data_IF_994681106430
#
_entry.id   IF_994681106430
#
_cell.length_a   1.000
_cell.length_b   1.000
_cell.length_c   1.000
_cell.angle_alpha   90.00
_cell.angle_beta   90.00
_cell.angle_gamma   90.00
#
_symmetry.space_group_name_H-M   'P 1'
#
loop_
_entity.id
_entity.type
_entity.pdbx_description
1 polymer ?
#
# COMPACT_ATOMS: atom_id res chain seq x y z
N UNK A 1 15.54 -0.05 5.92
CA UNK A 1 14.35 -0.71 6.37
C UNK A 1 13.19 -0.06 6.62
N UNK A 2 13.07 1.12 7.42
CA UNK A 2 12.29 1.73 8.07
C UNK A 2 10.80 2.10 6.71
N UNK A 3 11.95 2.85 5.36
CA UNK A 3 11.12 2.96 4.47
C UNK A 3 10.43 1.80 3.89
N UNK A 4 10.80 0.90 3.64
CA UNK A 4 10.30 -0.42 3.18
C UNK A 4 8.54 -0.72 3.67
N UNK A 5 8.82 -0.51 5.38
CA UNK A 5 7.56 -0.98 6.11
C UNK A 5 6.75 0.19 6.04
N UNK A 6 6.80 1.52 5.61
CA UNK A 6 6.29 2.28 5.22
C UNK A 6 5.24 2.22 4.38
N UNK A 7 6.10 2.07 2.85
CA UNK A 7 5.18 1.56 1.74
C UNK A 7 4.59 0.63 1.76
N UNK A 8 4.67 -0.48 2.58
CA UNK A 8 3.61 -1.88 2.69
C UNK A 8 2.63 -1.03 3.50
N UNK A 9 2.39 -0.15 4.23
CA UNK A 9 1.66 0.60 4.84
C UNK A 9 0.91 1.12 3.60
N UNK A 10 1.19 1.43 2.52
CA UNK A 10 0.98 2.77 1.83
C UNK A 10 0.17 2.03 0.93
N UNK A 11 0.39 0.90 1.15
CA UNK A 11 -0.29 -0.34 -0.02
C UNK A 11 -1.66 -0.88 -0.07
N UNK A 12 -1.44 -1.26 1.57
CA UNK A 12 -2.66 -1.82 2.50
C UNK A 12 -3.77 -0.41 2.35
N UNK A 13 -3.43 0.36 1.93
CA UNK A 13 -4.09 1.43 1.89
C UNK A 13 -4.80 1.99 0.79
N UNK A 14 -4.01 1.67 -0.39
CA UNK A 14 -4.61 1.68 -1.70
C UNK A 14 -5.55 1.02 -2.20
N UNK A 15 -5.32 -0.43 -1.81
CA UNK A 15 -6.82 -1.55 -2.54
C UNK A 15 -7.77 -1.39 -1.96
N UNK A 16 -8.16 -0.73 -0.36
CA UNK A 16 -9.33 -0.02 0.24
C UNK A 16 -10.22 0.67 -0.73
N UNK A 17 -9.29 1.55 -1.21
CA UNK A 17 -9.72 3.06 -1.99
C UNK A 17 -10.34 2.96 -3.74
N UNK A 18 -9.98 1.71 -3.89
CA UNK A 18 -10.73 1.39 -5.03
C UNK A 18 -12.17 2.14 -5.42
N UNK A 19 -12.52 2.34 -6.47
CA UNK A 19 -13.96 3.05 -6.99
C UNK A 19 -14.47 1.62 -7.48
N UNK A 20 -15.51 1.17 -6.38
CA UNK A 20 -16.16 0.20 -6.81
C UNK A 20 -17.71 0.43 -7.33
N UNK A 21 -18.41 -0.48 -8.33
CA UNK A 21 -19.15 -0.14 -8.96
C UNK A 21 -20.73 -0.65 -7.79
N UNK A 22 -21.78 0.38 -7.88
CA UNK A 22 -23.05 -0.06 -7.12
C UNK A 22 -23.75 -1.17 -7.18
N UNK A 23 -23.25 -2.02 -6.71
CA UNK A 23 -24.56 -2.77 -6.84
C UNK A 23 -26.34 -2.71 -6.74
N UNK A 24 -27.17 -2.92 -7.12
CA UNK A 24 -28.40 -2.68 -6.83
C UNK A 24 -28.79 -3.70 -5.87
N UNK A 25 -28.45 -4.59 -5.49
CA UNK A 25 -28.37 -5.74 -4.53
C UNK A 25 -27.87 -5.38 -3.19
N UNK A 26 -28.09 -5.56 -1.84
CA UNK A 26 -27.70 -5.78 -0.94
C UNK A 26 -26.54 -7.47 -0.63
N UNK A 27 -26.31 -8.02 -1.85
CA UNK A 27 -25.31 -8.85 -1.65
C UNK A 27 -24.36 -8.68 -1.47
N UNK A 28 -23.31 -9.68 -0.96
CA UNK A 28 -21.55 -9.28 -0.62
C UNK A 28 -20.73 -9.80 -2.14
N UNK A 29 -20.44 -8.72 -2.56
CA UNK A 29 -19.40 -8.58 -3.39
C UNK A 29 -18.05 -8.81 -3.18
N UNK A 30 -17.38 -9.90 -3.74
CA UNK A 30 -16.02 -10.37 -3.61
C UNK A 30 -15.24 -10.00 -4.47
N UNK A 31 -13.82 -9.22 -4.14
CA UNK A 31 -13.02 -9.43 -5.12
C UNK A 31 -11.46 -9.67 -4.69
N UNK A 32 -10.83 -9.86 -5.95
CA UNK A 32 -8.94 -9.89 -5.37
C UNK A 32 -8.32 -9.15 -6.54
N UNK A 33 -7.30 -8.70 -5.95
CA UNK A 33 -6.11 -7.78 -6.43
C UNK A 33 -5.14 -8.56 -6.46
N UNK A 34 -4.12 -8.58 -7.38
CA UNK A 34 -2.42 -8.67 -7.60
C UNK A 34 -2.28 -7.28 -8.02
N UNK A 35 -0.56 -7.03 -7.27
CA UNK A 35 0.17 -5.96 -7.84
C UNK A 35 1.64 -6.38 -7.59
N UNK A 36 2.10 -6.00 -8.52
CA UNK A 36 3.61 -5.71 -8.24
C UNK A 36 4.04 -4.19 -8.82
N UNK A 37 5.34 -3.51 -7.20
CA UNK A 37 5.94 -3.03 -7.30
C UNK A 37 7.46 -2.56 -7.36
N UNK A 38 7.81 -1.64 -8.37
CA UNK A 38 9.39 -1.62 -8.69
C UNK A 38 9.41 -0.30 -8.38
N UNK A 39 10.75 -0.14 -7.60
CA UNK A 39 11.11 1.48 -6.72
C UNK A 39 12.67 1.20 -7.00
N UNK A 40 12.87 2.71 -6.76
CA UNK A 40 14.32 2.68 -6.33
C UNK A 40 14.62 3.71 -6.07
N UNK A 41 14.95 4.08 -4.72
CA UNK A 41 15.69 5.22 -3.87
C UNK A 41 17.41 5.48 -4.40
N UNK A 42 17.35 7.01 -4.81
CA UNK A 42 19.03 7.23 -4.21
C UNK A 42 19.66 7.21 -3.38
N UNK A 43 21.05 6.93 -3.48
CA UNK A 43 21.81 7.17 -2.47
C UNK A 43 21.80 8.67 -2.08
N UNK A 44 22.15 8.82 -0.92
CA UNK A 44 22.30 10.17 -0.29
C UNK A 44 23.91 9.82 0.64
N UNK A 45 24.37 10.54 1.53
CA UNK A 45 25.35 10.86 2.39
C UNK A 45 25.65 9.97 3.34
N UNK A 46 24.00 9.30 3.77
CA UNK A 46 24.08 8.54 4.76
C UNK A 46 22.96 7.23 4.51
N UNK A 47 23.10 7.03 3.47
CA UNK A 47 22.14 5.25 2.39
C UNK A 47 22.48 5.60 1.34
N UNK A 48 23.11 4.22 1.23
CA UNK A 48 23.04 3.61 0.03
C UNK A 48 22.08 3.71 -0.84
N UNK A 49 21.69 3.67 -2.64
CA UNK A 49 21.07 3.49 -3.19
C UNK A 49 19.94 1.84 -2.85
N UNK A 50 18.71 1.80 -3.17
CA UNK A 50 18.12 0.50 -2.78
C UNK A 50 17.22 0.47 -4.31
N UNK A 51 17.42 -0.76 -4.34
CA UNK A 51 16.33 -1.13 -5.50
C UNK A 51 15.04 -2.42 -4.86
N UNK A 52 13.95 -1.70 -4.93
CA UNK A 52 12.78 -2.19 -4.35
C UNK A 52 12.07 -2.91 -5.15
N UNK A 53 11.47 -4.63 -4.80
CA UNK A 53 10.76 -4.86 -5.53
C UNK A 53 9.60 -5.89 -4.30
N UNK A 54 7.96 -5.28 -5.08
CA UNK A 54 7.22 -5.79 -4.10
C UNK A 54 5.95 -6.57 -5.18
N UNK A 55 5.68 -7.70 -4.55
CA UNK A 55 4.80 -8.61 -4.79
C UNK A 55 3.83 -9.00 -3.41
N UNK A 56 2.08 -8.81 -4.24
CA UNK A 56 0.95 -8.70 -3.79
C UNK A 56 -0.21 -9.40 -3.86
N UNK A 57 -0.90 -10.16 -3.06
CA UNK A 57 -1.97 -10.63 -3.13
C UNK A 57 -3.34 -9.68 -2.16
N UNK A 58 -3.85 -9.49 -2.47
CA UNK A 58 -5.29 -9.01 -1.50
C UNK A 58 -6.39 -9.31 -2.26
N UNK A 59 -7.56 -10.16 -0.79
CA UNK A 59 -8.79 -10.60 -1.09
C UNK A 59 -9.62 -9.57 -0.43
N UNK A 60 -10.65 -9.45 -1.05
CA UNK A 60 -11.87 -8.68 -0.09
C UNK A 60 -13.03 -9.06 -0.28
N UNK A 61 -14.08 -8.49 0.66
CA UNK A 61 -15.42 -8.46 0.25
C UNK A 61 -15.85 -7.56 0.95
N UNK A 62 -17.05 -6.77 0.55
CA UNK A 62 -17.60 -6.27 0.61
C UNK A 62 -19.34 -5.74 0.64
N UNK A 63 -19.97 -5.55 0.86
CA UNK A 63 -21.85 -4.66 1.03
C UNK A 63 -22.44 -3.61 0.75
N UNK A 64 -23.15 -3.26 0.12
CA UNK A 64 -23.88 -2.41 0.19
C UNK A 64 -24.80 -2.29 1.41
N UNK A 65 -25.10 -1.80 2.06
CA UNK A 65 -25.19 -1.24 3.57
C UNK A 65 -27.11 -0.28 3.28
N UNK A 66 -26.53 0.80 2.44
CA UNK A 66 -27.34 1.76 2.64
C UNK A 66 -27.07 2.23 0.95
N UNK A 67 -28.13 2.72 0.42
CA UNK A 67 -28.32 3.13 -1.45
C UNK A 67 -26.87 3.28 -1.75
N UNK A 68 -26.03 4.43 -0.67
CA UNK A 68 -24.67 4.61 -1.40
C UNK A 68 -23.38 4.14 -0.15
N UNK A 69 -24.02 3.73 0.66
CA UNK A 69 -22.71 3.20 1.96
C UNK A 69 -22.17 1.99 1.37
N UNK A 70 -20.99 1.64 1.87
CA UNK A 70 -20.31 0.73 1.35
C UNK A 70 -19.56 -0.01 2.88
N UNK A 71 -19.32 -0.75 3.14
CA UNK A 71 -18.73 -1.62 4.52
C UNK A 71 -17.71 -2.79 3.71
N UNK A 72 -16.42 -3.12 4.23
CA UNK A 72 -15.72 -4.38 3.34
C UNK A 72 -14.64 -4.57 4.13
N UNK A 73 -14.01 -5.95 3.97
CA UNK A 73 -12.74 -6.73 5.23
C UNK A 73 -12.07 -7.08 3.69
N UNK A 74 -10.97 -6.63 3.75
CA UNK A 74 -9.79 -7.32 3.06
C UNK A 74 -8.34 -7.92 3.91
N UNK A 75 -8.02 -8.69 3.04
CA UNK A 75 -6.79 -9.36 3.72
C UNK A 75 -5.70 -9.11 2.69
N UNK A 76 -4.76 -9.32 2.71
CA UNK A 76 -3.55 -8.78 2.30
C UNK A 76 -2.23 -9.44 2.56
N UNK A 77 -1.28 -10.28 1.59
CA UNK A 77 -0.05 -10.83 1.85
C UNK A 77 0.73 -10.15 0.65
N UNK A 78 1.64 -9.59 0.92
CA UNK A 78 2.62 -9.25 0.59
C UNK A 78 4.25 -9.55 0.47
N UNK A 79 5.08 -9.39 -0.63
CA UNK A 79 6.21 -9.80 -0.10
C UNK A 79 7.42 -8.44 -0.53
N UNK A 80 7.99 -7.94 0.26
CA UNK A 80 9.11 -6.98 -0.24
C UNK A 80 10.52 -7.57 -0.30
N UNK A 81 11.34 -6.96 -1.24
CA UNK A 81 12.70 -7.64 -1.61
C UNK A 81 13.01 -6.36 -1.79
N UNK A 82 14.39 -5.99 -1.28
CA UNK A 82 15.21 -5.06 -1.06
C UNK A 82 16.42 -4.85 -1.02
N UNK A 83 17.09 -4.88 -2.39
CA UNK A 83 18.86 -4.61 -2.49
C UNK A 83 19.04 -3.07 -2.07
N UNK A 84 20.71 -3.59 -1.01
CA UNK A 84 20.68 -2.19 -0.74
C UNK A 84 21.94 -1.77 -1.18
N UNK A 85 22.81 -1.13 -1.70
CA UNK A 85 23.74 -0.62 -2.43
C UNK A 85 24.66 -1.81 -3.54
N UNK A 86 25.85 -2.49 -3.74
CA UNK A 86 26.38 -3.06 -4.44
C UNK A 86 27.22 -4.20 -4.08
N UNK A 87 26.78 -4.91 -2.20
CA UNK A 87 27.63 -5.48 -1.62
C UNK A 87 27.17 -6.76 -1.42
N UNK A 88 25.78 -7.07 -1.75
CA UNK A 88 24.77 -7.99 -1.86
C UNK A 88 23.99 -7.84 -0.10
N UNK A 89 23.86 -6.68 0.46
CA UNK A 89 22.80 -6.11 1.25
C UNK A 89 21.19 -6.54 0.78
N UNK A 90 20.84 -6.75 1.35
CA UNK A 90 19.21 -7.45 1.52
C UNK A 90 18.32 -7.38 2.41
N UNK A 91 17.30 -6.81 2.26
CA UNK A 91 15.95 -7.25 3.58
C UNK A 91 14.86 -7.73 2.74
N UNK A 92 14.64 -8.99 2.41
CA UNK A 92 13.27 -9.89 2.36
C UNK A 92 11.66 -9.79 3.74
N UNK A 93 10.95 -9.07 3.27
CA UNK A 93 9.86 -9.13 4.46
C UNK A 93 8.36 -9.84 3.86
N UNK A 94 7.83 -10.32 4.44
CA UNK A 94 6.66 -10.72 4.36
C UNK A 94 5.08 -10.09 5.41
N UNK A 95 4.53 -9.30 4.75
CA UNK A 95 3.49 -8.65 5.60
C UNK A 95 2.33 -9.38 5.22
N UNK A 96 1.50 -9.56 6.26
CA UNK A 96 0.57 -9.70 6.60
C UNK A 96 -0.56 -8.65 7.07
N UNK A 97 -2.24 -8.45 6.38
CA UNK A 97 -2.44 -7.06 7.06
C UNK A 97 -4.25 -7.57 6.89
N UNK A 98 -4.65 -6.96 7.26
CA UNK A 98 -6.19 -7.11 7.86
C UNK A 98 -6.91 -5.63 7.64
N UNK A 99 -7.83 -5.62 6.84
CA UNK A 99 -7.91 -4.47 6.78
C UNK A 99 -10.04 -4.36 6.61
N UNK A 100 -10.33 -2.97 7.73
CA UNK A 100 -11.84 -2.99 7.40
C UNK A 100 -12.26 -1.17 6.63
N UNK A 101 -12.67 -1.59 5.70
CA UNK A 101 -13.36 -0.16 5.25
C UNK A 101 -14.39 0.21 5.36
N UNK A 102 -14.86 1.54 4.95
CA UNK A 102 -16.30 2.09 4.52
C UNK A 102 -15.95 3.00 3.54
N UNK A 103 -17.09 3.45 2.59
CA UNK A 103 -17.80 4.64 2.09
C UNK A 103 -18.79 5.23 2.08
N UNK A 104 -19.10 5.80 3.18
CA UNK A 104 -20.44 6.79 3.34
C UNK A 104 -20.48 7.94 3.10
N UNK A 105 -21.30 8.52 2.62
CA UNK A 105 -22.17 9.53 2.20
C UNK A 105 -22.49 10.83 3.31
N UNK A 106 -21.74 12.11 2.87
CA UNK A 106 -21.59 12.74 3.57
C UNK A 106 -22.51 13.56 3.05
N UNK A 107 -24.01 14.66 4.08
CA UNK A 107 -24.50 15.40 3.24
C UNK A 107 -25.52 15.87 2.40
N UNK A 108 -25.07 14.59 1.21
CA UNK A 108 -25.39 15.02 -0.12
C UNK A 108 -25.10 13.93 -0.78
N UNK A 109 -25.32 13.77 -1.91
CA UNK A 109 -25.39 12.61 -2.71
C UNK A 109 -23.88 12.36 -3.75
N UNK A 110 -22.91 13.85 -3.52
CA UNK A 110 -21.56 13.96 -4.31
C UNK A 110 -20.85 13.81 -3.00
N UNK A 111 -20.71 13.78 -1.94
CA UNK A 111 -19.32 13.96 -0.97
C UNK A 111 -19.45 12.96 -0.47
N UNK A 112 -18.32 12.03 -0.52
CA UNK A 112 -18.05 10.48 0.21
C UNK A 112 -17.05 10.50 1.79
N UNK A 113 -17.39 10.02 2.42
CA UNK A 113 -15.87 10.21 3.28
C UNK A 113 -15.37 8.14 3.13
N UNK A 114 -14.40 8.19 2.97
CA UNK A 114 -13.59 6.75 2.74
C UNK A 114 -12.51 6.68 3.74
N UNK A 115 -13.44 5.64 4.80
CA UNK A 115 -12.53 5.55 6.46
C UNK A 115 -11.97 3.84 6.08
N UNK A 116 -10.76 3.78 6.35
CA UNK A 116 -9.70 2.47 6.29
C UNK A 116 -9.51 2.68 7.69
N UNK A 117 -9.46 1.07 8.37
CA UNK A 117 -8.65 0.73 9.51
C UNK A 117 -7.73 -0.79 9.09
N UNK A 118 -6.75 -0.63 9.64
CA UNK A 118 -5.92 -1.97 9.53
C UNK A 118 -4.90 -2.60 10.35
N UNK A 119 -4.98 -3.89 10.15
CA UNK A 119 -3.34 -4.20 11.48
C UNK A 119 -2.55 -4.68 10.53
N UNK A 120 -1.29 -5.08 10.85
CA UNK A 120 -1.17 -5.98 9.98
C UNK A 120 0.45 -6.76 11.14
N UNK A 121 0.98 -8.10 10.30
CA UNK A 121 2.33 -8.31 10.67
C UNK A 121 3.29 -8.44 9.76
N UNK A 122 4.76 -8.47 10.07
CA UNK A 122 5.51 -7.99 9.46
C UNK A 122 6.72 -9.24 9.74
N UNK A 123 7.67 -9.84 8.96
CA UNK A 123 8.28 -10.90 9.28
C UNK A 123 9.73 -10.31 8.29
N UNK A 124 10.93 -10.29 8.52
CA UNK A 124 11.70 -9.24 7.95
C UNK A 124 13.04 -10.79 8.38
N UNK A 125 13.31 -10.76 6.94
CA UNK A 125 15.04 -11.21 7.26
C UNK A 125 16.41 -10.41 6.08
N UNK A 126 17.14 -10.80 6.83
CA UNK A 126 17.82 -9.29 7.18
C UNK A 126 19.81 -10.27 6.72
N UNK A 127 19.73 -9.44 5.59
CA UNK A 127 21.29 -9.69 5.04
C UNK A 127 21.91 -8.72 4.75
N UNK A 128 23.15 -8.41 5.94
CA UNK A 128 23.82 -7.47 5.51
C UNK A 128 25.35 -7.85 5.21
N UNK A 129 26.10 -6.90 4.59
CA UNK A 129 27.33 -7.34 4.08
C UNK A 129 28.39 -6.01 4.72
N UNK A 130 29.22 -5.99 5.33
CA UNK A 130 29.95 -5.49 5.78
C UNK A 130 31.43 -5.58 6.15
N UNK A 131 32.62 -5.16 4.89
CA UNK A 131 33.64 -5.47 4.91
C UNK A 131 34.20 -7.03 4.60
N UNK A 132 33.02 -7.44 3.63
CA UNK A 132 33.05 -8.64 3.11
C UNK A 132 32.42 -9.63 3.97
N UNK A 133 31.83 -9.38 5.02
CA UNK A 133 31.52 -10.23 6.45
C UNK A 133 29.92 -10.63 5.88
N UNK A 134 29.36 -11.45 5.89
CA UNK A 134 27.56 -11.53 5.77
C UNK A 134 27.26 -11.77 7.51
N UNK A 135 26.54 -10.91 7.69
CA UNK A 135 25.79 -10.50 8.77
C UNK A 135 24.34 -10.79 8.41
N UNK A 136 23.29 -11.84 9.28
CA UNK A 136 22.23 -11.91 9.01
C UNK A 136 21.45 -12.37 10.26
N UNK A 137 20.33 -11.68 10.45
CA UNK A 137 18.71 -11.26 11.32
C UNK A 137 17.70 -11.60 11.14
N UNK A 138 17.02 -11.77 11.72
CA UNK A 138 15.54 -12.17 11.45
C UNK A 138 14.67 -10.86 12.47
N UNK A 139 13.86 -10.36 12.09
CA UNK A 139 13.25 -9.33 12.64
C UNK A 139 11.86 -9.47 12.62
N UNK A 140 10.79 -9.19 13.45
CA UNK A 140 9.44 -9.36 13.06
C UNK A 140 8.46 -7.74 13.68
N UNK A 141 7.85 -7.56 13.07
CA UNK A 141 7.16 -6.28 13.39
C UNK A 141 5.16 -6.50 13.54
N UNK A 142 4.49 -5.80 14.17
CA UNK A 142 3.19 -5.15 14.21
C UNK A 142 2.88 -3.94 13.65
N UNK A 143 2.24 -3.57 12.99
CA UNK A 143 1.09 -2.72 12.09
C UNK A 143 -0.23 -2.30 12.24
N UNK A 144 0.16 -0.93 12.99
CA UNK A 144 -1.57 -0.22 12.43
C UNK A 144 -1.36 0.55 11.96
N UNK A 145 -2.53 1.20 10.96
CA UNK A 145 -2.80 1.89 9.99
C UNK A 145 -4.37 2.72 10.11
N UNK A 146 -4.52 3.46 9.46
CA UNK A 146 -5.89 4.40 9.01
C UNK A 146 -5.88 5.46 8.32
N UNK A 147 -6.88 5.47 7.17
CA UNK A 147 -6.58 6.31 6.53
C UNK A 147 -8.64 7.46 6.67
N UNK A 148 -8.39 8.52 6.57
CA UNK A 148 -10.10 9.52 6.68
C UNK A 148 -9.60 9.61 4.76
N UNK A 149 -10.21 9.82 4.10
CA UNK A 149 -10.63 10.47 2.74
C UNK A 149 -11.67 11.09 2.61
N UNK A 150 -11.87 12.20 2.46
CA UNK A 150 -13.10 13.51 1.81
C UNK A 150 -12.75 13.13 0.06
N UNK A 151 -13.95 12.91 -0.47
CA UNK A 151 -13.95 13.46 -1.86
C UNK A 151 -15.49 13.76 -2.40
N UNK A 152 -15.20 14.13 -3.48
CA UNK A 152 -16.48 14.89 -4.17
C UNK A 152 -16.66 14.62 -5.33
N UNK A 153 -18.00 14.13 -6.37
CA UNK A 153 -17.95 13.43 -7.59
C UNK A 153 -18.71 14.34 -8.01
N UNK A 154 -17.90 15.24 -9.06
CA UNK A 154 -18.63 16.17 -10.00
C UNK A 154 -18.70 15.37 -11.09
N UNK A 155 -20.34 14.90 -11.63
CA UNK A 155 -20.57 14.73 -13.37
C UNK A 155 -20.75 15.64 -14.21
N UNK A 156 -20.15 15.29 -15.37
CA UNK A 156 -20.46 16.05 -16.53
C UNK A 156 -20.63 15.02 -17.74
N UNK A 157 -22.04 14.81 -17.83
CA UNK A 157 -22.26 13.92 -18.79
C UNK A 157 -21.74 12.48 -18.63
N UNK A 158 -20.45 11.89 -19.40
CA UNK A 158 -19.71 10.73 -19.31
C UNK A 158 -18.43 10.57 -18.39
N UNK A 159 -17.74 12.05 -18.12
CA UNK A 159 -17.01 12.63 -17.22
C UNK A 159 -17.42 12.73 -15.95
N UNK A 160 -16.66 11.92 -14.93
CA UNK A 160 -16.78 12.42 -13.41
C UNK A 160 -15.58 12.62 -12.90
N UNK A 161 -15.62 14.15 -12.40
CA UNK A 161 -14.12 14.37 -11.89
C UNK A 161 -14.28 14.38 -10.33
N UNK A 162 -13.50 14.22 -9.93
CA UNK A 162 -13.30 13.66 -8.19
C UNK A 162 -12.15 14.29 -7.47
N UNK A 163 -12.03 15.47 -7.51
CA UNK A 163 -11.49 16.01 -6.06
C UNK A 163 -11.12 14.85 -4.57
N UNK A 164 -10.67 14.74 -4.04
CA UNK A 164 -10.08 14.77 -2.48
C UNK A 164 -9.12 15.14 -1.98
N UNK A 165 -8.77 15.14 -0.41
CA UNK A 165 -8.54 15.48 0.50
C UNK A 165 -8.08 14.09 0.93
N UNK A 166 -6.48 13.58 1.86
CA UNK A 166 -6.86 12.40 2.22
C UNK A 166 -5.83 12.39 3.75
N UNK A 167 -6.05 11.75 4.54
CA UNK A 167 -4.83 11.83 5.85
C UNK A 167 -4.84 10.40 5.97
N UNK A 168 -3.32 9.86 6.26
CA UNK A 168 -2.70 8.20 6.44
C UNK A 168 -2.48 8.52 7.94
N UNK A 169 -2.62 8.19 8.57
CA UNK A 169 -1.61 7.54 9.83
C UNK A 169 -1.35 5.84 9.90
N UNK A 170 -0.05 5.87 10.29
CA UNK A 170 0.51 4.49 10.93
C UNK A 170 1.37 4.50 12.03
N UNK A 171 1.45 3.36 12.66
CA UNK A 171 2.18 2.99 13.49
C UNK A 171 3.13 1.99 13.29
N UNK A 172 4.36 1.43 13.45
CA UNK A 172 4.86 -0.01 13.23
C UNK A 172 5.60 -0.13 14.11
N UNK A 173 5.89 -1.03 15.25
CA UNK A 173 6.51 -1.31 15.87
C UNK A 173 7.14 -2.51 15.42
N UNK A 174 8.74 -2.55 15.66
CA UNK A 174 9.78 -3.64 15.31
C UNK A 174 10.42 -4.46 16.55
N UNK A 175 9.97 -5.20 16.95
CA UNK A 175 11.05 -5.98 17.91
C UNK A 175 12.65 -5.74 17.77
N UNK A 176 13.20 -6.06 18.72
CA UNK A 176 14.62 -6.38 18.91
C UNK A 176 14.69 -7.47 18.36
N UNK A 177 16.22 -7.29 17.75
CA UNK A 177 16.76 -8.69 17.01
C UNK A 177 18.23 -8.18 17.18
N UNK A 178 19.01 -9.54 17.17
CA UNK A 178 20.56 -9.65 16.90
C UNK A 178 21.12 -10.24 15.84
N UNK A 179 21.99 -9.71 14.87
CA UNK A 179 22.56 -10.50 13.98
C UNK A 179 23.22 -11.48 14.48
N UNK A 180 23.94 -12.09 13.42
CA UNK A 180 25.12 -13.38 13.49
C UNK A 180 26.19 -12.66 12.53
N UNK A 181 27.35 -13.52 13.28
CA UNK A 181 28.60 -13.03 12.01
C UNK A 181 29.53 -12.10 12.89
N UNK A 182 31.13 -12.08 12.34
CA UNK A 182 32.20 -11.55 12.95
C UNK A 182 31.84 -9.66 13.86
N UNK A 183 30.94 -9.36 13.18
CA UNK A 183 30.88 -8.24 13.82
C UNK A 183 29.22 -8.09 14.04
N UNK A 184 28.69 -8.96 14.30
CA UNK A 184 27.62 -8.58 14.88
C UNK A 184 26.89 -7.79 15.26
N UNK A 185 25.80 -6.91 15.38
CA UNK A 185 24.77 -5.84 16.80
C UNK A 185 23.88 -6.57 16.84
N UNK A 186 23.57 -5.92 17.83
CA UNK A 186 22.10 -6.44 18.54
C UNK A 186 21.18 -4.96 18.39
N UNK A 187 20.42 -4.97 17.94
CA UNK A 187 19.08 -3.56 17.53
C UNK A 187 18.28 -4.13 18.92
N UNK A 188 17.49 -2.53 19.30
CA UNK A 188 16.56 -2.50 19.96
C UNK A 188 15.60 -2.49 19.64
N UNK A 189 13.97 -2.61 19.96
CA UNK A 189 12.94 -2.23 19.61
C UNK A 189 12.98 -0.91 18.80
N UNK A 190 12.20 -0.92 17.92
CA UNK A 190 11.89 0.39 17.30
C UNK A 190 10.26 0.58 16.90
N UNK A 191 10.47 2.14 17.06
CA UNK A 191 8.46 2.44 16.55
C UNK A 191 8.97 3.64 14.98
N UNK A 192 7.94 3.03 14.02
CA UNK A 192 8.07 3.57 13.12
C UNK A 192 6.40 4.26 12.91
N UNK A 193 6.58 6.24 12.53
CA UNK A 193 5.25 6.65 12.47
C UNK A 193 5.47 7.02 11.20
N UNK A 194 3.85 6.74 10.54
CA UNK A 194 3.67 7.68 9.26
C UNK A 194 2.47 8.54 9.39
N UNK A 195 2.80 9.49 9.16
CA UNK A 195 1.48 10.83 8.51
C UNK A 195 1.65 11.49 7.76
N UNK A 196 0.58 11.49 6.72
CA UNK A 196 0.52 11.99 5.19
C UNK A 196 -0.53 12.72 4.75
N UNK A 197 -0.33 13.74 4.14
CA UNK A 197 -1.56 14.31 4.27
C UNK A 197 -1.46 14.00 2.26
N UNK A 198 -2.94 14.12 1.61
CA UNK A 198 -2.89 13.37 0.05
C UNK A 198 -4.17 14.88 -0.25
N UNK A 199 -3.88 15.28 -1.49
CA UNK A 199 -4.55 15.96 -2.52
C UNK A 199 -4.40 15.39 -3.76
N UNK A 200 -5.76 15.20 -4.17
CA UNK A 200 -5.80 14.60 -5.44
C UNK A 200 -6.70 15.38 -6.35
N UNK A 201 -6.57 15.27 -7.43
CA UNK A 201 -7.58 14.75 -8.46
C UNK A 201 -7.51 13.62 -9.50
N UNK A 202 -9.20 13.03 -9.38
CA UNK A 202 -8.83 11.86 -10.11
C UNK A 202 -10.41 12.22 -11.80
N UNK A 203 -10.09 12.04 -12.40
CA UNK A 203 -11.45 12.13 -13.32
C UNK A 203 -11.48 10.26 -13.87
N UNK A 204 -13.02 10.25 -13.95
CA UNK A 204 -13.50 8.71 -14.62
C UNK A 204 -14.34 8.95 -15.32
N UNK A 205 -14.23 8.28 -16.77
CA UNK A 205 -14.93 8.50 -17.88
C UNK A 205 -15.43 7.18 -18.05
N UNK A 206 -16.98 7.20 -18.11
CA UNK A 206 -17.79 5.69 -18.37
C UNK A 206 -17.89 5.56 -19.68
N UNK A 207 -17.58 4.78 -20.26
CA UNK A 207 -18.16 4.58 -21.66
C UNK A 207 -18.99 2.98 -21.64
N UNK A 208 -20.00 3.38 -22.54
CA UNK A 208 -21.48 2.11 -22.12
C UNK A 208 -21.23 1.20 -23.57
N UNK A 209 -20.83 -0.23 -23.63
CA UNK A 209 -21.97 -0.83 -25.05
C UNK A 209 -22.63 -2.13 -24.28
N UNK A 210 -23.29 -2.07 -25.87
CA UNK A 210 -24.12 -3.52 -25.05
C UNK A 210 -24.26 -4.46 -24.46
N UNK A 211 -22.65 -4.88 -24.28
CA UNK A 211 -21.89 -6.57 -23.93
C UNK A 211 -21.45 -5.77 -22.88
N UNK A 212 -20.75 -4.85 -22.76
CA UNK A 212 -19.96 -4.42 -21.26
C UNK A 212 -19.92 -2.93 -21.20
N UNK A 213 -19.40 -2.91 -19.62
CA UNK A 213 -19.47 -1.41 -19.55
C UNK A 213 -17.44 -0.76 -19.08
N UNK A 214 -16.79 -0.18 -20.03
CA UNK A 214 -15.90 0.36 -19.32
C UNK A 214 -15.32 2.10 -18.84
N UNK A 215 -14.41 1.66 -17.94
CA UNK A 215 -14.09 3.06 -17.19
C UNK A 215 -12.84 2.91 -17.39
N UNK A 216 -12.51 4.38 -17.69
CA UNK A 216 -11.02 4.71 -17.98
C UNK A 216 -10.95 6.07 -16.73
N UNK A 217 -9.40 5.88 -16.32
CA UNK A 217 -9.40 6.76 -15.03
C UNK A 217 -8.40 7.13 -15.12
N UNK A 218 -8.13 8.39 -14.83
CA UNK A 218 -6.90 8.92 -14.33
C UNK A 218 -6.88 9.71 -12.96
N UNK A 219 -5.73 9.32 -12.34
CA UNK A 219 -5.21 10.33 -11.37
C UNK A 219 -4.20 11.36 -10.96
N UNK A 220 -4.15 12.29 -10.63
CA UNK A 220 -2.91 13.16 -9.92
C UNK A 220 -3.11 13.03 -8.59
N UNK A 221 -1.40 12.96 -8.07
CA UNK A 221 -1.80 13.15 -6.22
C UNK A 221 -0.52 13.66 -6.08
N UNK A 222 -0.78 14.83 -5.14
CA UNK A 222 0.39 15.58 -4.39
C UNK A 222 0.25 14.78 -2.85
N UNK A 223 1.12 14.14 -2.17
CA UNK A 223 1.53 13.82 -1.30
C UNK A 223 2.89 14.55 -0.16
N UNK A 224 2.03 14.69 0.98
CA UNK A 224 3.04 15.32 1.86
C UNK A 224 3.69 14.23 3.32
N UNK A 225 4.82 14.06 2.96
CA UNK A 225 5.03 13.15 4.32
C UNK A 225 5.83 13.62 5.51
N UNK A 226 4.51 14.04 6.86
CA UNK A 226 4.46 14.49 7.51
C UNK A 226 5.42 14.07 8.69
N UNK A 227 6.13 13.71 8.57
CA UNK A 227 6.80 12.53 9.75
C UNK A 227 7.44 11.41 8.83
N UNK A 228 8.93 11.86 9.33
CA UNK A 228 10.15 10.87 8.01
C UNK A 228 10.91 10.47 8.91
N UNK A 229 10.78 10.50 10.15
CA UNK A 229 12.25 10.05 10.88
C UNK A 229 11.89 9.10 11.76
N UNK A 230 12.59 7.87 12.51
CA UNK A 230 12.49 6.92 13.56
C UNK A 230 14.18 6.60 14.01
N UNK A 231 14.04 6.77 14.98
CA UNK A 231 15.49 5.97 16.13
C UNK A 231 15.59 4.92 15.95
N UNK A 232 16.92 4.29 15.71
CA UNK A 232 17.15 2.82 15.72
C UNK A 232 18.28 3.14 17.17
N UNK A 233 18.23 2.28 18.14
CA UNK A 233 19.05 1.81 19.09
C UNK A 233 19.86 0.85 18.98
N UNK A 234 21.29 0.29 18.98
CA UNK A 234 22.01 -0.79 18.81
C UNK A 234 23.48 -1.17 19.29
N UNK A 235 23.62 -1.96 19.97
CA UNK A 235 25.02 -1.76 20.41
C UNK A 235 25.71 -3.32 19.43
N UNK A 236 27.06 -3.52 19.70
CA UNK A 236 27.83 -4.59 19.30
C UNK A 236 27.61 -5.58 19.86
N UNK A 237 27.40 -7.07 19.89
CA UNK A 237 27.28 -8.45 20.71
C UNK A 237 28.77 -8.12 21.49
N UNK A 238 29.83 -8.11 20.92
CA UNK A 238 31.10 -8.07 21.80
C UNK A 238 31.58 -6.59 22.54
N UNK A 239 30.69 -5.68 22.57
CA UNK A 239 30.57 -4.91 23.18
C UNK A 239 28.78 -4.10 24.09
N UNK A 240 28.31 -5.06 24.60
CA UNK A 240 26.72 -4.36 25.25
C UNK A 240 27.13 -3.19 25.64
N UNK A 241 28.04 -2.78 26.57
CA UNK A 241 27.74 -1.38 27.28
C UNK A 241 27.42 -0.26 26.69
N UNK A 242 28.26 -0.13 25.45
CA UNK A 242 28.45 1.00 24.60
C UNK A 242 26.64 0.74 23.98
N UNK A 243 25.77 2.08 23.96
CA UNK A 243 25.19 1.89 22.94
C UNK A 243 24.93 2.99 22.36
N UNK A 244 24.32 2.94 20.86
CA UNK A 244 24.20 3.63 20.11
C UNK A 244 23.30 4.17 19.89
N UNK A 245 22.81 5.12 19.56
CA UNK A 245 21.46 6.08 19.15
C UNK A 245 21.58 6.62 17.41
N UNK A 246 20.80 6.53 16.52
CA UNK A 246 21.03 7.02 14.92
C UNK A 246 19.67 7.25 14.70
N UNK A 247 19.38 8.52 14.47
CA UNK A 247 18.33 8.99 13.38
C UNK A 247 18.10 8.54 11.94
N UNK A 248 17.33 8.06 11.54
CA UNK A 248 16.86 7.62 10.40
C UNK A 248 15.68 8.33 9.62
N UNK A 249 16.58 9.14 8.76
CA UNK A 249 15.70 10.27 8.27
C UNK A 249 15.51 9.06 6.84
N UNK A 250 13.80 9.03 6.55
CA UNK A 250 13.39 8.36 5.76
C UNK A 250 12.55 8.89 4.62
N UNK A 251 12.47 8.69 3.32
CA UNK A 251 11.68 9.37 1.83
C UNK A 251 11.75 11.20 1.80
N UNK A 252 11.08 11.32 0.70
CA UNK A 252 10.83 12.62 0.39
C UNK A 252 9.78 13.28 0.92
N UNK A 253 9.82 14.53 1.20
CA UNK A 253 8.68 15.28 2.00
C UNK A 253 7.18 15.42 0.89
N UNK A 254 8.09 15.45 -0.11
CA UNK A 254 7.01 16.03 -1.17
C UNK A 254 6.99 14.16 -2.09
N UNK A 255 6.29 14.21 -2.67
CA UNK A 255 6.06 13.19 -3.65
C UNK A 255 4.98 13.38 -4.51
N UNK A 256 4.83 13.29 -5.60
CA UNK A 256 4.19 13.23 -6.95
C UNK A 256 3.91 12.09 -7.10
N UNK A 257 2.01 11.70 -7.38
CA UNK A 257 1.87 10.28 -8.04
C UNK A 257 1.15 10.77 -9.30
N UNK A 258 1.01 9.67 -10.27
CA UNK A 258 0.24 9.83 -11.47
C UNK A 258 -0.22 8.47 -11.82
N UNK A 259 -1.52 8.16 -11.28
CA UNK A 259 -1.79 6.90 -11.99
C UNK A 259 -3.08 6.96 -13.54
N UNK A 260 -3.10 5.80 -14.23
CA UNK A 260 -3.76 5.64 -15.36
C UNK A 260 -4.37 4.22 -15.38
N UNK A 261 -5.64 4.05 -15.48
CA UNK A 261 -6.21 2.62 -15.63
C UNK A 261 -7.86 2.64 -15.97
N UNK A 262 -7.70 1.37 -16.37
CA UNK A 262 -9.36 0.88 -16.87
C UNK A 262 -10.07 -0.52 -16.13
N UNK A 263 -11.67 0.03 -16.20
CA UNK A 263 -11.61 -1.02 -15.19
C UNK A 263 -13.21 -1.71 -16.72
N UNK A 264 -13.06 -2.77 -16.62
CA UNK A 264 -13.78 -3.43 -17.66
C UNK A 264 -15.63 -4.10 -16.76
N UNK A 265 -16.23 -3.87 -16.77
CA UNK A 265 -17.32 -4.74 -16.13
C UNK A 265 -18.17 -5.68 -17.31
N UNK A 266 -18.17 -7.08 -17.14
CA UNK A 266 -19.12 -7.78 -17.83
C UNK A 266 -20.56 -8.30 -17.04
N UNK A 267 -21.48 -8.03 -17.97
CA UNK A 267 -22.67 -9.32 -17.30
C UNK A 267 -23.22 -8.61 -16.22
N UNK A 268 -22.77 -7.02 -16.03
CA UNK A 268 -23.38 -6.79 -13.93
C UNK A 268 -22.54 -7.58 -13.16
N UNK A 269 -21.89 -8.78 -13.17
CA UNK A 269 -21.46 -10.13 -12.45
C UNK A 269 -19.40 -9.97 -12.25
N UNK A 270 -19.25 -9.33 -13.33
CA UNK A 270 -17.85 -9.48 -13.54
C UNK A 270 -16.97 -8.53 -14.04
N UNK A 271 -15.95 -8.02 -13.07
CA UNK A 271 -15.03 -6.64 -13.49
C UNK A 271 -13.98 -7.51 -13.44
N UNK A 272 -12.64 -6.76 -14.64
CA UNK A 272 -11.38 -6.82 -14.67
C UNK A 272 -11.18 -5.42 -14.30
N UNK A 273 -10.34 -5.20 -13.70
CA UNK A 273 -9.86 -3.88 -13.28
C UNK A 273 -8.22 -3.98 -13.39
N UNK A 274 -7.55 -2.83 -13.97
CA UNK A 274 -6.13 -2.85 -14.40
C UNK A 274 -5.44 -1.37 -13.89
N UNK A 275 -4.44 -1.07 -13.21
CA UNK A 275 -3.89 0.54 -13.02
C UNK A 275 -2.38 0.00 -13.03
N UNK A 276 -1.80 1.51 -13.18
CA UNK A 276 -0.42 1.76 -13.79
C UNK A 276 -0.57 2.89 -12.65
N UNK A 277 0.86 2.55 -11.61
CA UNK A 277 0.89 3.99 -10.97
C UNK A 277 2.01 4.53 -11.01
N UNK A 278 2.54 5.68 -11.19
CA UNK A 278 4.33 6.11 -11.16
C UNK A 278 4.08 7.08 -9.97
N UNK A 279 4.86 6.62 -8.66
CA UNK A 279 5.18 7.57 -7.82
C UNK A 279 6.63 8.58 -7.98
N UNK A 280 6.90 9.42 -7.40
CA UNK A 280 7.73 9.95 -7.52
C UNK A 280 8.39 11.04 -6.52
N UNK A 281 9.16 10.72 -5.56
CA UNK A 281 9.91 10.65 -4.40
C UNK A 281 10.46 12.18 -4.66
N UNK A 282 10.10 13.23 -4.68
CA UNK A 282 11.28 14.24 -5.27
C UNK A 282 12.44 14.79 -4.68
N UNK A 283 13.57 14.30 -5.55
CA UNK A 283 15.06 14.07 -4.72
C UNK A 283 15.58 12.83 -4.60
N UNK A 284 14.20 12.08 -4.23
CA UNK A 284 14.54 10.61 -3.69
C UNK A 284 14.63 9.62 -4.53
N UNK A 285 13.98 9.53 -5.16
CA UNK A 285 13.48 8.08 -6.59
C UNK A 285 11.95 8.11 -6.44
N UNK A 286 11.87 7.14 -7.19
CA UNK A 286 10.40 6.55 -7.40
C UNK A 286 10.07 5.09 -7.77
N UNK A 287 8.61 5.20 -7.51
CA UNK A 287 8.40 3.73 -7.81
C UNK A 287 7.03 3.71 -8.46
N UNK A 288 7.11 2.75 -9.45
CA UNK A 288 6.24 2.09 -10.50
C UNK A 288 5.32 0.60 -10.06
N UNK A 289 4.15 0.87 -10.41
CA UNK A 289 2.87 -0.27 -9.61
C UNK A 289 2.37 -0.55 -10.59
N UNK A 290 1.89 -2.04 -10.61
CA UNK A 290 0.86 -2.59 -10.93
C UNK A 290 -0.38 -3.16 -10.59
N UNK A 291 -1.55 -2.71 -10.69
CA UNK A 291 -2.26 -3.34 -10.12
C UNK A 291 -3.13 -4.12 -10.97
N UNK A 292 -3.76 -5.35 -11.01
CA UNK A 292 -4.68 -6.12 -11.82
C UNK A 292 -5.52 -6.67 -10.18
N UNK A 293 -7.23 -6.48 -11.14
CA UNK A 293 -8.05 -7.25 -9.69
C UNK A 293 -9.20 -7.56 -10.41
N UNK A 294 -10.18 -8.36 -10.00
CA UNK A 294 -10.74 -9.24 -10.72
C UNK A 294 -12.26 -9.09 -9.30
N UNK A 295 -13.38 -8.40 -9.86
CA UNK A 295 -14.29 -8.81 -9.07
C UNK A 295 -15.55 -9.43 -9.37
N UNK A 296 -16.10 -9.95 -8.55
CA UNK A 296 -17.40 -10.77 -8.87
C UNK A 296 -18.40 -10.41 -8.03
N UNK A 297 -19.82 -10.28 -8.34
CA UNK A 297 -20.78 -11.10 -7.67
C UNK A 297 -21.68 -12.10 -7.77
N UNK A 298 -21.70 -12.82 -6.92
CA UNK A 298 -22.87 -14.18 -6.99
C UNK A 298 -23.97 -14.23 -7.48
N UNK A 299 -24.94 -14.13 -8.39
CA UNK A 299 -25.86 -14.76 -8.58
C UNK A 299 -26.12 -16.01 -7.72
N UNK A 300 -27.79 -15.60 -6.93
CA UNK A 300 -28.37 -17.01 -6.39
C UNK A 300 -28.42 -18.12 -6.60
N UNK A 301 -27.30 -18.43 -7.51
CA UNK A 301 -27.98 -20.44 -8.13
C UNK A 301 -26.36 -20.57 -8.65
N UNK A 302 -25.38 -19.39 -8.59
CA UNK A 302 -23.74 -20.03 -8.98
C UNK A 302 -23.03 -20.64 -7.77
N UNK A 303 -22.32 -21.92 -8.12
CA UNK A 303 -21.74 -22.55 -7.52
C UNK A 303 -20.48 -21.70 -7.62
N UNK A 304 -19.71 -21.44 -6.45
CA UNK A 304 -17.99 -20.54 -6.71
C UNK A 304 -16.67 -21.03 -7.48
N UNK A 305 -16.27 -20.45 -8.00
CA UNK A 305 -15.09 -20.85 -8.41
C UNK A 305 -13.81 -19.75 -8.80
N UNK A 306 -13.08 -18.96 -7.64
CA UNK A 306 -12.05 -18.42 -7.72
C UNK A 306 -10.52 -18.76 -8.67
N UNK A 307 -10.46 -18.53 -9.59
CA UNK A 307 -8.89 -18.56 -10.28
C UNK A 307 -8.47 -17.23 -10.58
N UNK A 308 -7.29 -17.62 -8.86
CA UNK A 308 -6.23 -16.41 -8.86
C UNK A 308 -5.13 -16.80 -9.99
N UNK A 309 -5.06 -16.10 -10.94
CA UNK A 309 -3.56 -15.87 -11.63
C UNK A 309 -2.76 -15.19 -11.60
N UNK A 310 -1.74 -15.07 -10.93
CA UNK A 310 -0.61 -13.58 -10.59
C UNK A 310 0.82 -15.04 -11.43
N UNK A 311 0.98 -14.01 -12.48
CA UNK A 311 1.91 -13.66 -13.82
C UNK A 311 3.14 -13.00 -13.14
#
# INVERSE_FOLDING_TARGET
>A
FSNQMLASLAEAIQVSTSPKEKSKNKDIFYWAEGSLAFGKVRETDTSSKKKIYTDGITIGADKFTDDREIKGLAFRYSQNDVKVGIDGSRLDTDTYNLTYYSTTPVKDDKRFLDAVVGIGALYSDISSVLDGNKLTGNRNGKQIYGTLKLKEEIKKDELTLIPAAQIDLGYTLLSSYSESGKTAMRFDKQSIQSRNLRLSIASVETLNNKKYKMKRHGKIEYRANLHRSSNIKYSYISDSSTKYDTELNSGALHNINGEVGIDVIYDDNFSLFFIYELNEALGKGYTQKIHLAIGYLPQKNTNFAFKIEAD
#
